data_IF_278134875262
#
_entry.id   IF_278134875262
#
_cell.length_a   1.000
_cell.length_b   1.000
_cell.length_c   1.000
_cell.angle_alpha   90.00
_cell.angle_beta   90.00
_cell.angle_gamma   90.00
#
_symmetry.space_group_name_H-M   'P 1'
#
loop_
_entity.id
_entity.type
_entity.pdbx_description
1 polymer ?
#
# COMPACT_ATOMS: atom_id res chain seq x y z
N UNK A 1 -20.75 0.04 -7.12
CA UNK A 1 -19.16 0.09 -7.00
C UNK A 1 -19.41 1.42 -5.73
N UNK A 2 -18.64 1.56 -4.73
CA UNK A 2 -18.48 2.28 -3.88
C UNK A 2 -16.99 2.94 -4.61
N UNK A 3 -17.37 4.22 -5.52
CA UNK A 3 -15.91 4.80 -6.11
C UNK A 3 -15.47 5.58 -4.86
N UNK A 4 -15.86 6.58 -4.13
CA UNK A 4 -15.08 6.75 -2.82
C UNK A 4 -14.35 5.77 -2.43
N UNK A 5 -14.54 4.72 -2.00
CA UNK A 5 -13.48 3.33 -1.38
C UNK A 5 -12.17 3.38 -2.79
N UNK A 6 -12.71 3.17 -3.66
CA UNK A 6 -11.54 3.53 -5.01
C UNK A 6 -10.28 4.94 -4.82
N UNK A 7 -11.34 5.63 -5.27
CA UNK A 7 -10.57 7.10 -4.63
C UNK A 7 -9.83 7.19 -4.16
N UNK A 8 -10.63 6.91 -2.46
CA UNK A 8 -9.57 7.02 -1.30
C UNK A 8 -8.02 6.30 -1.78
N UNK A 9 -8.44 5.10 -1.45
CA UNK A 9 -6.95 3.93 -1.96
C UNK A 9 -6.18 4.44 -3.04
N UNK A 10 -6.30 5.09 -3.98
CA UNK A 10 -5.44 5.42 -5.36
C UNK A 10 -5.29 6.65 -4.78
N UNK A 11 -6.10 7.40 -4.05
CA UNK A 11 -4.83 8.68 -3.17
C UNK A 11 -4.00 8.36 -2.09
N UNK A 12 -4.09 7.35 -1.90
CA UNK A 12 -3.52 7.07 -0.05
C UNK A 12 -1.84 6.05 -1.06
N UNK A 13 -2.02 5.51 -1.86
CA UNK A 13 -1.43 4.64 -2.73
C UNK A 13 -0.64 5.57 -3.10
N UNK A 14 -1.14 6.56 -4.55
CA UNK A 14 -0.36 7.52 -5.12
C UNK A 14 0.33 8.48 -4.45
N UNK A 15 -0.31 8.57 -3.03
CA UNK A 15 0.60 10.08 -2.21
C UNK A 15 1.53 9.27 -1.45
N UNK A 16 1.66 8.14 -1.17
CA UNK A 16 2.85 7.49 -0.83
C UNK A 16 3.73 6.90 -1.80
N UNK A 17 3.50 6.82 -3.30
CA UNK A 17 4.78 7.11 -4.13
C UNK A 17 5.20 8.24 -4.33
N UNK A 18 4.62 9.14 -4.34
CA UNK A 18 4.82 10.31 -4.88
C UNK A 18 6.05 10.50 -3.85
N UNK A 19 5.73 11.00 -2.08
CA UNK A 19 6.14 11.13 -1.05
C UNK A 19 7.87 9.91 -0.79
N UNK A 20 7.56 8.71 -1.10
CA UNK A 20 8.71 7.85 -1.32
C UNK A 20 9.66 7.79 -2.20
N UNK A 21 9.04 7.97 -3.76
CA UNK A 21 9.38 8.32 -5.01
C UNK A 21 10.70 9.32 -4.63
N UNK A 22 9.64 10.89 -4.66
CA UNK A 22 10.30 12.20 -4.32
C UNK A 22 12.06 11.72 -2.87
N UNK A 23 11.53 11.14 -2.18
CA UNK A 23 12.49 10.86 -1.15
C UNK A 23 13.84 9.94 -1.55
N UNK A 24 13.43 9.16 -2.56
CA UNK A 24 14.45 8.17 -3.12
C UNK A 24 15.70 9.46 -4.58
N UNK A 25 14.44 10.45 -5.67
CA UNK A 25 14.86 11.32 -6.23
C UNK A 25 16.02 12.50 -5.51
N UNK A 26 15.63 12.43 -4.03
CA UNK A 26 16.18 13.64 -3.46
C UNK A 26 17.83 12.47 -3.16
N UNK A 27 17.83 11.53 -2.82
CA UNK A 27 18.92 10.99 -1.75
C UNK A 27 19.62 10.27 -2.98
N UNK A 28 19.20 10.11 -4.08
CA UNK A 28 20.19 8.91 -5.04
C UNK A 28 20.37 9.64 -6.27
N UNK A 29 19.45 10.99 -6.74
CA UNK A 29 19.78 11.97 -7.95
C UNK A 29 19.78 13.48 -7.37
N UNK A 30 19.59 13.93 -6.63
CA UNK A 30 19.23 15.70 -6.31
C UNK A 30 20.97 15.34 -5.62
N UNK A 31 20.68 14.70 -4.36
CA UNK A 31 21.63 14.82 -3.67
C UNK A 31 23.63 14.70 -4.21
N UNK A 32 23.69 13.69 -4.77
CA UNK A 32 24.58 13.24 -5.73
C UNK A 32 24.86 14.41 -6.56
N UNK A 33 24.07 15.03 -7.49
CA UNK A 33 24.27 15.84 -8.67
C UNK A 33 24.84 17.24 -8.05
N UNK A 34 24.20 17.92 -6.56
CA UNK A 34 24.48 18.88 -6.16
C UNK A 34 25.27 19.23 -5.57
N UNK A 35 26.28 18.12 -4.54
CA UNK A 35 27.66 17.61 -4.41
C UNK A 35 28.54 18.25 -5.25
N UNK A 36 28.50 18.33 -6.92
CA UNK A 36 29.38 19.15 -8.29
C UNK A 36 29.89 20.00 -7.81
N UNK A 37 28.28 20.92 -6.96
CA UNK A 37 28.63 22.42 -7.24
C UNK A 37 29.37 23.02 -6.36
N UNK A 38 29.45 24.48 -6.24
CA UNK A 38 30.49 25.15 -5.72
C UNK A 38 29.08 25.25 -4.16
N UNK A 39 30.35 25.60 -3.04
CA UNK A 39 28.96 25.24 -1.87
C UNK A 39 27.76 26.88 -1.45
N UNK A 40 28.18 27.86 -2.34
CA UNK A 40 27.03 28.74 -2.59
C UNK A 40 26.14 28.57 -3.28
N UNK A 41 26.34 27.73 -4.43
CA UNK A 41 25.53 27.12 -5.99
C UNK A 41 24.10 26.30 -5.06
N UNK A 42 25.33 25.09 -4.23
CA UNK A 42 24.93 23.94 -3.35
C UNK A 42 23.45 24.26 -2.46
N UNK A 43 23.99 25.75 -1.80
CA UNK A 43 22.82 25.95 -0.54
C UNK A 43 21.79 27.09 -1.36
N UNK A 44 22.13 27.46 -2.34
CA UNK A 44 20.78 28.20 -3.16
C UNK A 44 19.99 27.17 -3.94
N UNK A 45 20.42 26.28 -4.66
CA UNK A 45 19.93 25.15 -5.04
C UNK A 45 19.15 24.44 -4.46
N UNK A 46 19.97 23.87 -3.10
CA UNK A 46 18.94 22.52 -2.24
C UNK A 46 18.08 23.64 -1.59
N UNK A 47 18.24 25.03 -1.37
CA UNK A 47 17.43 25.77 -0.06
C UNK A 47 15.45 25.93 -0.93
N UNK A 48 15.90 26.06 -2.11
CA UNK A 48 15.03 26.32 -2.88
C UNK A 48 14.23 25.18 -3.63
N UNK A 49 14.94 23.94 -3.63
CA UNK A 49 14.30 22.34 -3.93
C UNK A 49 13.70 22.55 -2.72
N UNK A 50 14.35 22.17 -1.39
CA UNK A 50 13.59 21.68 0.12
C UNK A 50 12.06 22.75 -0.14
N UNK A 51 12.55 24.06 -0.03
CA UNK A 51 10.87 24.82 0.00
C UNK A 51 10.10 24.64 -0.71
N UNK A 52 9.88 23.94 -2.18
CA UNK A 52 9.10 23.71 -3.11
C UNK A 52 8.31 22.26 -2.08
N UNK A 53 9.71 21.36 -1.85
CA UNK A 53 9.43 19.84 -1.30
C UNK A 53 8.69 19.72 -0.04
N UNK A 54 8.64 20.73 0.74
CA UNK A 54 8.27 21.15 1.81
C UNK A 54 6.69 21.08 1.46
N UNK A 55 5.70 22.05 0.76
CA UNK A 55 4.47 21.82 0.25
C UNK A 55 4.03 20.56 -0.10
N UNK A 56 4.82 19.45 -1.04
CA UNK A 56 4.53 18.20 -1.19
C UNK A 56 4.50 17.01 0.17
N UNK A 57 5.40 17.36 0.80
CA UNK A 57 5.49 16.78 2.11
C UNK A 57 4.30 17.26 2.98
N UNK A 58 3.68 18.24 3.14
CA UNK A 58 3.04 18.37 3.99
C UNK A 58 1.63 18.20 3.65
N UNK A 59 1.34 18.77 2.05
CA UNK A 59 -0.04 18.55 1.88
C UNK A 59 0.13 16.72 1.16
N UNK A 60 1.21 16.00 0.90
CA UNK A 60 0.83 14.79 0.74
C UNK A 60 0.71 13.94 2.64
N UNK A 61 1.58 14.16 3.36
CA UNK A 61 1.18 13.79 4.93
C UNK A 61 -0.41 13.56 5.07
N UNK A 62 -1.04 15.01 5.29
CA UNK A 62 -2.73 15.24 5.01
C UNK A 62 -3.12 14.09 4.10
N UNK A 63 -3.13 14.95 3.27
CA UNK A 63 -3.82 13.22 2.09
C UNK A 63 -3.82 11.90 2.81
N UNK A 64 -2.68 11.77 2.66
CA UNK A 64 -1.90 10.08 3.08
C UNK A 64 -2.76 9.69 4.45
N UNK A 65 -2.71 10.63 5.14
CA UNK A 65 -3.63 10.54 6.73
C UNK A 65 -5.47 10.17 6.56
N UNK A 66 -5.90 11.33 5.78
CA UNK A 66 -7.25 11.27 5.27
C UNK A 66 -7.69 10.06 4.96
N UNK A 67 -7.05 9.50 3.64
CA UNK A 67 -7.49 8.40 3.00
C UNK A 67 -6.85 7.25 3.43
N UNK A 68 -6.30 7.41 4.59
CA UNK A 68 -5.45 6.26 5.48
C UNK A 68 -6.54 5.77 6.26
N UNK A 69 -6.79 6.68 7.14
CA UNK A 69 -7.76 6.86 8.32
C UNK A 69 -9.36 6.55 7.64
N UNK A 70 -9.80 7.04 6.47
CA UNK A 70 -10.74 6.59 5.96
C UNK A 70 -10.94 5.20 5.41
N UNK A 71 -9.56 4.71 4.73
CA UNK A 71 -9.21 3.14 4.32
C UNK A 71 -9.59 2.30 5.53
N UNK A 72 -9.20 2.87 6.65
CA UNK A 72 -9.15 2.04 7.81
C UNK A 72 -10.37 1.87 8.52
N UNK A 73 -11.32 3.06 8.78
CA UNK A 73 -12.11 3.12 10.06
C UNK A 73 -13.46 2.31 8.99
N UNK A 74 -13.72 2.48 8.04
CA UNK A 74 -14.58 2.47 6.92
C UNK A 74 -15.03 1.19 6.25
N UNK A 75 -13.32 1.07 5.60
CA UNK A 75 -13.33 -0.05 4.44
C UNK A 75 -13.16 -1.43 5.18
N UNK A 76 -11.81 -1.29 6.08
CA UNK A 76 -11.10 -2.56 6.46
C UNK A 76 -11.49 -3.08 7.90
N UNK A 77 -11.88 -2.20 8.89
CA UNK A 77 -12.07 -2.12 9.98
C UNK A 77 -13.63 -3.59 10.13
N UNK A 78 -14.83 -2.95 9.54
CA UNK A 78 -15.85 -3.55 9.88
C UNK A 78 -15.38 -5.57 9.15
N UNK A 79 -14.79 -5.61 8.36
CA UNK A 79 -14.35 -6.79 7.66
C UNK A 79 -13.58 -7.83 8.58
N UNK A 80 -12.83 -7.19 9.50
CA UNK A 80 -11.23 -7.88 10.66
C UNK A 80 -12.08 -7.87 11.48
N UNK A 81 -13.50 -7.51 12.33
CA UNK A 81 -13.64 -7.83 13.47
C UNK A 81 -13.08 -9.22 14.38
N UNK A 82 -12.44 -8.93 15.22
CA UNK A 82 -12.26 -10.27 16.33
C UNK A 82 -11.38 -11.16 15.43
N UNK A 83 -10.13 -10.42 14.64
CA UNK A 83 -8.64 -10.61 13.89
C UNK A 83 -7.65 -10.24 14.75
N UNK A 84 -6.69 -11.48 15.64
CA UNK A 84 -6.23 -11.28 16.43
C UNK A 84 -4.93 -10.43 15.89
N UNK A 85 -4.25 -10.88 14.16
CA UNK A 85 -3.48 -10.63 14.31
C UNK A 85 -3.50 -9.07 13.10
N UNK A 86 -4.52 -9.06 12.55
CA UNK A 86 -4.69 -8.13 11.83
C UNK A 86 -4.60 -6.36 12.51
N UNK A 87 -5.16 -6.21 13.79
CA UNK A 87 -4.90 -5.42 14.97
C UNK A 87 -3.43 -4.78 15.30
N UNK A 88 -2.28 -5.79 15.74
CA UNK A 88 -1.40 -5.25 16.22
C UNK A 88 -0.56 -5.05 14.80
N UNK A 89 -0.71 -5.42 13.62
CA UNK A 89 -0.32 -5.57 12.08
C UNK A 89 -0.19 -4.25 11.73
N UNK A 90 -1.87 -3.81 11.54
CA UNK A 90 -2.02 -2.34 10.92
C UNK A 90 -1.37 -1.23 12.05
N UNK A 91 -1.45 -1.48 13.66
CA UNK A 91 -1.21 -0.41 14.12
C UNK A 91 0.14 -0.44 14.64
N UNK A 92 0.87 -1.16 13.77
CA UNK A 92 2.33 -0.86 14.09
C UNK A 92 2.61 0.02 12.44
N UNK A 93 1.95 -0.77 11.70
CA UNK A 93 2.07 0.08 10.49
C UNK A 93 1.84 1.57 10.24
N UNK A 94 0.94 1.97 11.17
CA UNK A 94 0.14 3.53 11.30
C UNK A 94 1.95 3.93 12.00
N UNK A 95 1.84 3.82 13.42
CA UNK A 95 2.91 4.05 13.93
C UNK A 95 4.43 4.49 13.30
N UNK A 96 4.67 2.95 12.31
CA UNK A 96 5.71 3.85 11.36
C UNK A 96 5.68 4.57 10.75
N UNK A 97 4.09 4.65 9.96
CA UNK A 97 3.69 5.87 8.62
C UNK A 97 4.28 7.02 9.79
N UNK A 98 3.75 7.24 11.12
CA UNK A 98 3.80 8.49 11.76
C UNK A 98 5.19 8.99 12.23
N UNK A 99 6.14 7.58 12.60
CA UNK A 99 7.03 8.00 12.60
C UNK A 99 7.76 8.49 11.15
N UNK A 100 7.75 8.26 10.09
CA UNK A 100 8.46 8.74 8.91
C UNK A 100 7.68 9.56 8.35
N UNK A 101 6.68 10.09 8.52
CA UNK A 101 6.20 11.61 8.47
C UNK A 101 6.60 12.89 9.51
N UNK A 102 7.34 12.01 10.86
CA UNK A 102 7.58 12.89 11.34
C UNK A 102 8.89 13.59 11.02
N UNK A 103 9.83 12.67 10.44
CA UNK A 103 11.24 12.78 10.20
C UNK A 103 11.35 13.30 8.79
N UNK A 104 10.26 13.18 7.68
CA UNK A 104 10.36 13.53 6.69
C UNK A 104 9.79 15.54 6.91
N UNK A 105 8.59 15.50 7.79
CA UNK A 105 8.73 17.11 8.13
C UNK A 105 9.34 17.51 8.86
N UNK A 106 10.31 16.90 9.97
CA UNK A 106 11.78 17.91 10.29
C UNK A 106 13.01 17.95 9.55
N UNK A 107 12.98 17.77 8.47
CA UNK A 107 14.00 17.31 7.27
C UNK A 107 13.37 19.14 6.15
N UNK A 108 11.76 19.31 6.07
CA UNK A 108 11.92 19.86 5.20
C UNK A 108 11.29 21.53 6.34
N UNK A 109 11.72 20.91 7.53
CA UNK A 109 11.13 22.08 8.30
C UNK A 109 12.25 23.22 8.14
N UNK A 110 11.80 24.66 8.98
CA UNK A 110 12.92 26.15 9.13
C UNK A 110 13.65 25.68 11.11
N UNK A 111 13.01 24.65 11.62
CA UNK A 111 12.74 24.76 13.41
C UNK A 111 14.32 24.90 13.99
N UNK A 112 15.16 25.30 14.36
CA UNK A 112 16.52 25.25 14.98
C UNK A 112 16.59 24.24 15.57
N UNK A 113 15.44 22.97 16.59
CA UNK A 113 15.45 22.31 16.83
C UNK A 113 15.64 20.77 16.36
N UNK A 114 15.55 20.70 14.93
CA UNK A 114 16.03 20.09 14.00
C UNK A 114 16.77 19.94 12.95
N UNK A 115 17.80 20.68 13.41
CA UNK A 115 19.36 21.52 12.33
C UNK A 115 20.02 20.15 12.38
N UNK A 116 20.53 19.75 13.11
CA UNK A 116 21.41 17.91 13.44
C UNK A 116 20.28 17.61 12.93
N UNK A 117 19.24 17.18 12.53
CA UNK A 117 18.69 15.86 11.61
C UNK A 117 18.78 16.51 9.72
N UNK A 118 18.49 17.74 10.01
CA UNK A 118 18.95 18.31 8.34
C UNK A 118 20.42 18.12 7.95
N UNK A 119 21.25 18.30 8.93
CA UNK A 119 23.25 18.63 8.29
C UNK A 119 23.28 16.51 8.09
N UNK A 120 22.60 16.15 8.68
CA UNK A 120 22.38 13.90 8.83
C UNK A 120 21.32 14.04 7.46
N UNK A 121 21.08 14.82 6.82
CA UNK A 121 19.61 14.27 5.64
C UNK A 121 19.66 13.17 4.54
N UNK A 122 20.83 12.79 4.24
CA UNK A 122 21.15 11.49 3.79
C UNK A 122 20.74 10.07 4.14
N UNK A 123 21.07 10.13 5.92
CA UNK A 123 20.99 9.08 6.79
C UNK A 123 19.52 9.12 7.21
N UNK A 124 18.58 10.23 7.37
CA UNK A 124 17.57 10.73 7.47
C UNK A 124 16.29 9.88 6.30
N UNK A 125 16.63 10.73 5.62
CA UNK A 125 16.28 9.77 3.86
C UNK A 125 16.66 8.73 4.16
N UNK A 126 17.55 7.88 4.11
CA UNK A 126 17.89 6.31 4.11
C UNK A 126 16.85 5.65 5.12
N UNK A 127 16.92 6.45 6.16
CA UNK A 127 15.57 5.61 7.31
C UNK A 127 14.41 5.70 7.01
N UNK A 128 14.02 6.76 6.13
CA UNK A 128 12.42 6.77 6.03
C UNK A 128 12.29 6.08 4.69
N UNK A 129 13.21 5.70 3.58
CA UNK A 129 13.34 4.29 2.56
C UNK A 129 13.04 3.32 3.30
N UNK A 130 13.71 2.93 3.89
CA UNK A 130 13.59 1.55 5.29
C UNK A 130 12.57 1.40 5.32
N UNK A 131 11.93 2.62 6.46
CA UNK A 131 10.56 2.49 7.00
C UNK A 131 9.62 2.36 6.26
N UNK A 132 9.48 3.01 4.53
CA UNK A 132 8.66 2.66 3.82
C UNK A 132 8.63 1.12 3.04
N UNK A 133 9.48 0.42 2.61
CA UNK A 133 9.75 -0.59 2.49
C UNK A 133 9.05 -1.97 3.80
N UNK A 134 9.70 -1.37 4.91
CA UNK A 134 8.80 -2.05 6.23
C UNK A 134 7.61 -2.06 5.77
N UNK A 135 6.76 -0.84 5.92
CA UNK A 135 5.96 -0.25 6.05
C UNK A 135 4.66 -1.28 4.59
N UNK A 136 5.33 -1.26 3.26
CA UNK A 136 5.06 -1.64 2.21
C UNK A 136 4.86 -3.38 2.26
N UNK A 137 6.15 -3.99 2.72
CA UNK A 137 5.96 -5.45 3.19
C UNK A 137 4.67 -5.90 4.10
N UNK A 138 4.73 -4.84 5.47
CA UNK A 138 3.45 -5.07 6.14
C UNK A 138 2.12 -5.49 5.19
N UNK A 139 2.09 -4.66 4.88
CA UNK A 139 0.87 -4.38 3.49
C UNK A 139 0.36 -5.67 2.66
N UNK A 140 2.02 -6.23 2.61
CA UNK A 140 1.71 -7.30 1.30
C UNK A 140 1.39 -8.42 2.26
N UNK A 141 2.15 -8.52 3.19
CA UNK A 141 1.87 -9.63 3.98
C UNK A 141 0.29 -9.51 4.43
N UNK A 142 0.11 -8.59 5.23
CA UNK A 142 -1.63 -8.71 5.44
C UNK A 142 -2.17 -8.62 4.51
N UNK A 143 -2.26 -8.61 3.43
CA UNK A 143 -3.08 -8.71 1.78
C UNK A 143 -3.05 -10.17 1.45
N UNK A 144 -2.16 -11.07 1.61
CA UNK A 144 -2.01 -12.11 1.46
C UNK A 144 -1.93 -13.52 2.44
N UNK A 145 -2.14 -12.70 3.42
CA UNK A 145 -2.11 -13.98 5.17
C UNK A 145 -3.84 -13.73 5.64
N UNK A 146 -4.11 -12.20 5.59
CA UNK A 146 -5.67 -11.86 6.62
C UNK A 146 -6.33 -11.38 5.45
N UNK A 147 -7.47 -12.45 4.79
CA UNK A 147 -8.06 -12.87 3.99
C UNK A 147 -9.66 -12.10 4.72
N UNK A 148 -10.02 -10.56 4.83
CA UNK A 148 -11.27 -10.58 5.65
C UNK A 148 -12.10 -10.78 4.54
N UNK A 149 -13.49 -11.30 6.13
CA UNK A 149 -14.79 -11.89 5.92
C UNK A 149 -15.67 -10.92 5.03
N UNK A 150 -16.05 -11.64 4.37
CA UNK A 150 -16.94 -10.96 3.07
C UNK A 150 -18.34 -10.08 3.81
N UNK A 151 -18.62 -8.68 3.34
CA UNK A 151 -19.53 -7.97 4.06
C UNK A 151 -21.22 -8.97 4.16
N UNK A 152 -21.30 -9.04 5.29
CA UNK A 152 -22.84 -10.11 5.71
C UNK A 152 -24.07 -9.74 4.08
N UNK A 153 -23.76 -8.53 4.20
CA UNK A 153 -24.66 -7.84 3.21
C UNK A 153 -24.50 -8.67 1.30
N UNK A 154 -23.28 -8.85 1.45
CA UNK A 154 -22.92 -9.91 0.39
C UNK A 154 -23.22 -10.94 0.34
N UNK A 155 -22.94 -11.31 1.51
CA UNK A 155 -23.47 -13.20 1.83
C UNK A 155 -24.77 -12.91 1.76
N UNK A 156 -25.72 -12.23 2.50
CA UNK A 156 -27.13 -12.46 2.49
C UNK A 156 -27.49 -12.39 0.46
N UNK A 157 -26.97 -11.29 0.07
CA UNK A 157 -27.11 -11.39 -1.88
C UNK A 157 -27.31 -12.60 -2.47
N UNK A 158 -25.91 -13.06 -2.01
CA UNK A 158 -25.44 -14.28 -2.48
C UNK A 158 -26.44 -15.08 -2.17
N UNK A 159 -26.90 -15.88 -0.91
CA UNK A 159 -27.80 -16.64 -0.55
C UNK A 159 -29.25 -16.54 -1.05
N UNK A 160 -30.01 -15.62 -0.93
CA UNK A 160 -30.71 -14.98 -2.43
C UNK A 160 -30.64 -14.90 -2.79
N UNK A 161 -29.75 -15.08 -4.05
CA UNK A 161 -29.31 -15.06 -5.40
C UNK A 161 -29.25 -16.73 -5.58
N UNK A 162 -28.64 -17.48 -4.58
CA UNK A 162 -28.62 -19.03 -4.86
C UNK A 162 -30.04 -19.80 -4.50
N UNK A 163 -30.77 -19.41 -3.66
CA UNK A 163 -32.06 -19.95 -3.67
C UNK A 163 -32.98 -19.11 -4.09
N UNK A 164 -33.06 -17.71 -5.21
CA UNK A 164 -34.21 -17.39 -6.26
C UNK A 164 -33.56 -18.55 -7.80
N UNK A 165 -32.17 -18.90 -7.60
CA UNK A 165 -32.25 -20.02 -8.44
C UNK A 165 -32.65 -21.22 -8.78
N UNK A 166 -33.48 -21.41 -9.72
CA UNK A 166 -34.33 -22.77 -10.08
C UNK A 166 -32.80 -24.05 -10.53
N UNK A 167 -33.26 -25.08 -9.39
CA UNK A 167 -32.66 -26.33 -9.08
C UNK A 167 -32.69 -27.13 -10.45
N UNK A 168 -32.87 -26.93 -11.54
CA UNK A 168 -32.69 -26.94 -12.74
C UNK A 168 -31.30 -26.21 -13.32
N UNK A 169 -30.77 -25.14 -13.11
CA UNK A 169 -29.64 -24.05 -13.06
C UNK A 169 -28.58 -24.84 -12.12
N UNK A 170 -28.90 -24.95 -10.78
CA UNK A 170 -27.78 -25.46 -10.23
C UNK A 170 -27.10 -27.05 -10.81
N UNK A 171 -28.11 -28.00 -11.24
CA UNK A 171 -27.58 -29.15 -11.75
C UNK A 171 -26.90 -29.30 -12.90
N UNK A 172 -27.42 -28.42 -13.73
CA UNK A 172 -26.67 -28.14 -15.15
C UNK A 172 -25.41 -27.77 -14.82
N UNK A 173 -25.06 -26.14 -13.75
CA UNK A 173 -23.44 -25.93 -13.64
C UNK A 173 -22.50 -26.81 -12.64
N UNK A 174 -23.47 -27.65 -11.77
CA UNK A 174 -22.57 -28.78 -11.19
C UNK A 174 -21.78 -29.90 -12.08
N UNK A 175 -23.11 -30.25 -12.81
CA UNK A 175 -22.50 -31.38 -13.73
C UNK A 175 -21.81 -31.04 -15.30
N UNK A 176 -21.98 -29.43 -15.08
CA UNK A 176 -20.59 -28.66 -16.37
C UNK A 176 -19.18 -28.25 -15.75
N UNK A 177 -19.19 -28.19 -14.11
CA UNK A 177 -17.94 -27.61 -13.17
C UNK A 177 -17.33 -29.47 -13.54
N UNK A 178 -17.85 -30.13 -13.22
CA UNK A 178 -17.86 -31.64 -12.82
C UNK A 178 -16.81 -32.08 -14.40
N UNK A 179 -17.50 -31.82 -15.35
CA UNK A 179 -17.38 -32.49 -16.49
C UNK A 179 -15.84 -31.59 -16.98
N UNK A 180 -15.59 -30.23 -16.59
CA UNK A 180 -14.58 -29.43 -16.92
C UNK A 180 -13.19 -30.31 -16.31
N UNK A 181 -13.89 -30.36 -14.83
CA UNK A 181 -12.84 -31.18 -13.90
C UNK A 181 -12.21 -32.21 -14.54
N UNK A 182 -13.29 -32.81 -14.88
CA UNK A 182 -12.74 -34.72 -15.68
C UNK A 182 -12.25 -34.65 -17.16
N UNK A 183 -12.08 -33.38 -18.02
CA UNK A 183 -11.80 -33.26 -19.18
C UNK A 183 -10.28 -32.53 -18.83
N UNK A 184 -9.90 -31.89 -17.30
CA UNK A 184 -8.64 -31.49 -17.40
C UNK A 184 -7.76 -32.30 -17.07
N UNK A 185 -8.38 -33.58 -15.95
CA UNK A 185 -7.89 -34.75 -15.39
C UNK A 185 -7.88 -35.72 -16.50
N UNK A 186 -8.21 -35.89 -17.45
CA UNK A 186 -8.23 -37.00 -18.87
C UNK A 186 -6.96 -36.45 -19.24
N UNK A 187 -6.58 -35.13 -19.95
CA UNK A 187 -5.64 -34.36 -20.76
C UNK A 187 -4.31 -34.43 -19.66
N UNK A 188 -4.35 -34.57 -18.41
CA UNK A 188 -3.20 -34.71 -17.29
C UNK A 188 -2.58 -35.97 -17.77
N UNK A 189 -3.61 -36.95 -17.22
CA UNK A 189 -2.89 -38.61 -17.40
C UNK A 189 -2.47 -39.11 -18.76
N UNK A 190 -3.00 -38.77 -19.97
CA UNK A 190 -2.81 -38.79 -21.20
C UNK A 190 -1.28 -37.84 -22.06
N UNK A 191 -0.57 -36.89 -21.23
CA UNK A 191 0.58 -35.91 -21.65
C UNK A 191 1.17 -36.32 -20.90
N UNK A 192 1.38 -37.57 -19.65
CA UNK A 192 2.03 -38.02 -18.86
C UNK A 192 2.82 -39.60 -19.71
N UNK A 193 1.89 -40.53 -19.95
CA UNK A 193 1.96 -41.68 -20.76
C UNK A 193 2.45 -41.19 -21.81
N UNK A 194 2.23 -39.81 -22.74
CA UNK A 194 3.21 -39.72 -23.89
C UNK A 194 4.51 -39.06 -23.98
N UNK A 195 4.91 -39.04 -22.95
CA UNK A 195 5.96 -38.07 -22.71
C UNK A 195 7.26 -39.27 -22.23
N UNK A 196 6.68 -40.57 -22.07
CA UNK A 196 7.46 -41.73 -21.34
C UNK A 196 7.75 -42.64 -22.42
N UNK A 197 7.28 -42.51 -23.63
CA UNK A 197 7.03 -43.23 -24.86
C UNK A 197 8.30 -42.92 -25.60
#
# INVERSE_FOLDING_TARGET
MDWIAVVSRWTHVGTAIVLVGGTVFLRFVFTPAVERLSEAERTSVTSHVLSLWKRFIHIGILLFLVSGFYNYLVVALPSHKGDKLYHPLIGTKILLGLGMFFIASSLVGRSAKFEVMRRNAKFWQIVILVLAAVIVGISGFAKVTLKGKPREENVRLLNAMRMARPESLIEKSTIAERREGLGESFIEENDVERTVA
#
